data_IF_919457822491
#
_entry.id   IF_919457822491
#
_cell.length_a   1.000
_cell.length_b   1.000
_cell.length_c   1.000
_cell.angle_alpha   90.00
_cell.angle_beta   90.00
_cell.angle_gamma   90.00
#
_symmetry.space_group_name_H-M   'P 1'
#
loop_
_entity.id
_entity.type
_entity.pdbx_description
1 polymer ?
#
# COMPACT_ATOMS: atom_id res chain seq x y z
N UNK A 1 -25.25 -15.75 -17.64
CA UNK A 1 -24.84 -15.12 -15.94
C UNK A 1 -23.51 -15.65 -16.40
N UNK A 2 -22.53 -16.13 -16.38
CA UNK A 2 -21.53 -16.81 -16.22
C UNK A 2 -20.67 -15.18 -17.26
N UNK A 3 -20.54 -15.14 -18.53
CA UNK A 3 -19.87 -14.17 -18.46
C UNK A 3 -19.42 -12.89 -18.02
N UNK A 4 -20.60 -12.46 -17.17
CA UNK A 4 -21.31 -11.33 -16.56
C UNK A 4 -20.09 -11.56 -15.28
N UNK A 5 -19.85 -12.51 -14.19
CA UNK A 5 -18.67 -12.76 -13.78
C UNK A 5 -17.74 -12.56 -13.71
N UNK A 6 -17.10 -13.29 -14.87
CA UNK A 6 -16.14 -13.31 -15.81
C UNK A 6 -15.58 -12.12 -16.54
N UNK A 7 -16.21 -11.30 -16.25
CA UNK A 7 -15.84 -9.83 -16.91
C UNK A 7 -15.60 -8.65 -15.55
N UNK A 8 -16.38 -8.73 -14.28
CA UNK A 8 -16.13 -8.50 -13.11
C UNK A 8 -14.98 -9.00 -12.38
N UNK A 9 -14.41 -10.31 -12.44
CA UNK A 9 -13.71 -11.00 -11.63
C UNK A 9 -12.33 -9.96 -12.24
N UNK A 10 -11.38 -9.96 -13.28
CA UNK A 10 -10.67 -9.59 -13.32
C UNK A 10 -10.57 -8.04 -12.66
N UNK A 11 -11.29 -7.15 -12.86
CA UNK A 11 -11.12 -5.65 -11.76
C UNK A 11 -11.14 -6.16 -10.52
N UNK A 12 -12.20 -7.15 -10.42
CA UNK A 12 -12.32 -7.20 -8.83
C UNK A 12 -10.76 -7.82 -8.36
N UNK A 13 -9.99 -8.81 -8.89
CA UNK A 13 -8.58 -8.97 -8.62
C UNK A 13 -7.62 -8.26 -8.52
N UNK A 14 -7.86 -7.07 -9.32
CA UNK A 14 -7.35 -6.05 -9.62
C UNK A 14 -7.27 -5.25 -8.52
N UNK A 15 -8.71 -4.80 -8.34
CA UNK A 15 -8.54 -4.04 -6.94
C UNK A 15 -8.05 -4.60 -5.89
N UNK A 16 -8.62 -6.25 -5.42
CA UNK A 16 -7.89 -6.46 -3.88
C UNK A 16 -6.53 -6.76 -4.11
N UNK A 17 -5.99 -7.02 -5.42
CA UNK A 17 -4.25 -6.82 -5.24
C UNK A 17 -3.74 -5.48 -5.17
N UNK A 18 -4.49 -4.32 -5.75
CA UNK A 18 -4.02 -2.91 -4.98
C UNK A 18 -4.35 -2.53 -3.78
N UNK A 19 -5.32 -3.13 -3.01
CA UNK A 19 -5.65 -2.95 -1.98
C UNK A 19 -4.46 -3.83 -0.77
N UNK A 20 -4.55 -4.82 -1.14
CA UNK A 20 -3.41 -5.78 -0.03
C UNK A 20 -2.01 -4.72 -0.30
N UNK A 21 -1.63 -4.44 -1.79
CA UNK A 21 0.17 -3.49 -2.06
C UNK A 21 -0.35 -2.50 -0.70
N UNK A 22 -1.39 -1.54 -1.07
CA UNK A 22 -1.46 -0.20 -0.17
C UNK A 22 -1.34 -0.73 1.19
N UNK A 23 -2.09 -1.55 1.93
CA UNK A 23 -1.96 -1.85 3.42
C UNK A 23 -0.75 -2.60 4.00
N UNK A 24 0.00 -3.65 2.94
CA UNK A 24 1.28 -3.68 3.04
C UNK A 24 2.30 -2.60 2.95
N UNK A 25 2.33 -1.49 2.27
CA UNK A 25 3.15 -0.84 2.27
C UNK A 25 2.92 0.23 3.31
N UNK A 26 1.60 0.81 3.63
CA UNK A 26 1.57 1.29 4.99
C UNK A 26 1.83 0.65 6.11
N UNK A 27 1.90 -0.83 6.28
CA UNK A 27 2.49 -1.79 7.65
C UNK A 27 3.96 -1.62 7.15
N UNK A 28 4.34 -1.82 6.41
CA UNK A 28 6.09 -1.75 6.47
C UNK A 28 6.35 -0.49 6.28
N UNK A 29 6.01 0.76 6.03
CA UNK A 29 6.42 1.71 6.30
C UNK A 29 6.18 2.90 7.67
N UNK A 30 5.66 1.58 8.41
CA UNK A 30 5.54 2.06 10.02
C UNK A 30 6.81 1.16 10.44
N UNK A 31 6.67 -0.27 10.27
CA UNK A 31 7.77 -0.89 10.72
C UNK A 31 9.25 -0.02 10.74
N UNK A 32 9.40 -0.16 9.50
CA UNK A 32 10.92 0.14 8.49
C UNK A 32 10.90 1.83 9.36
N UNK A 33 10.30 2.56 8.99
CA UNK A 33 10.14 3.97 9.31
C UNK A 33 9.54 4.99 10.27
N UNK A 34 8.65 4.05 11.20
CA UNK A 34 7.82 4.71 12.09
C UNK A 34 8.81 5.40 13.22
N UNK A 35 9.58 5.16 13.39
CA UNK A 35 10.92 5.75 14.40
C UNK A 35 12.03 6.29 13.65
N UNK A 36 11.94 5.81 12.55
CA UNK A 36 13.00 6.72 11.68
C UNK A 36 12.84 8.66 11.81
N UNK A 37 14.31 9.09 12.47
CA UNK A 37 14.06 10.52 12.98
C UNK A 37 14.48 10.80 11.39
N UNK A 38 13.37 12.07 11.28
CA UNK A 38 14.03 12.80 9.60
C UNK A 38 15.11 13.65 10.41
N UNK A 39 16.14 13.77 9.51
CA UNK A 39 17.54 14.22 9.57
C UNK A 39 17.22 15.71 9.84
N UNK A 40 17.61 16.16 11.02
CA UNK A 40 17.56 17.57 11.49
C UNK A 40 19.28 18.10 11.04
N UNK A 41 18.79 19.26 10.16
CA UNK A 41 20.00 20.33 9.53
C UNK A 41 20.95 20.16 10.26
N UNK A 42 22.11 20.55 10.50
CA UNK A 42 22.89 20.84 11.27
C UNK A 42 23.06 22.01 11.57
N UNK A 43 22.25 23.09 11.26
CA UNK A 43 22.15 24.51 11.52
C UNK A 43 21.39 24.93 11.97
N UNK A 44 20.08 23.92 12.69
CA UNK A 44 19.21 23.80 13.59
C UNK A 44 19.61 23.48 15.36
N UNK A 45 20.55 23.22 15.69
CA UNK A 45 21.32 23.29 17.33
C UNK A 45 21.13 25.24 17.34
#
# INVERSE_FOLDING_TARGET
>A
MKEKFVKLSKPLLTACMALGAWVTIDIASYIFFGEYEYPKNPDEQ
#
